data_IF_216883921334
#
_entry.id   IF_216883921334
#
_cell.length_a   1.000
_cell.length_b   1.000
_cell.length_c   1.000
_cell.angle_alpha   90.00
_cell.angle_beta   90.00
_cell.angle_gamma   90.00
#
_symmetry.space_group_name_H-M   'P 1'
#
loop_
_entity.id
_entity.type
_entity.pdbx_description
1 polymer ?
#
# COMPACT_ATOMS: atom_id res chain seq x y z
N UNK A 1 -30.73 -20.21 89.29
CA UNK A 1 -31.56 -19.94 89.05
C UNK A 1 -32.16 -19.42 87.74
N UNK A 2 -32.80 -19.74 86.85
CA UNK A 2 -33.98 -19.14 85.99
C UNK A 2 -33.52 -19.96 84.45
N UNK A 3 -34.72 -20.45 84.31
CA UNK A 3 -35.86 -21.51 83.40
C UNK A 3 -35.56 -21.44 82.08
N UNK A 4 -34.95 -22.25 81.43
CA UNK A 4 -35.53 -22.26 80.03
C UNK A 4 -36.78 -22.74 79.63
N UNK A 5 -36.86 -21.99 78.66
CA UNK A 5 -38.39 -22.12 77.83
C UNK A 5 -38.33 -22.59 76.40
N UNK A 6 -38.46 -24.13 75.91
CA UNK A 6 -38.26 -24.32 74.96
C UNK A 6 -39.20 -24.17 74.30
N UNK A 7 -39.04 -23.41 72.70
CA UNK A 7 -40.36 -23.15 72.14
C UNK A 7 -39.86 -23.90 70.49
N UNK A 8 -40.92 -24.86 70.41
CA UNK A 8 -40.58 -26.29 69.22
C UNK A 8 -41.66 -25.12 68.45
N UNK A 9 -40.77 -24.90 67.10
CA UNK A 9 -42.32 -24.34 65.99
C UNK A 9 -41.95 -25.31 64.95
N UNK A 10 -42.64 -25.86 64.96
CA UNK A 10 -43.17 -26.67 62.82
C UNK A 10 -43.14 -25.77 62.59
N UNK A 11 -42.02 -25.32 61.12
CA UNK A 11 -42.41 -25.17 60.01
C UNK A 11 -43.28 -26.15 58.72
N UNK A 12 -43.81 -26.29 58.54
CA UNK A 12 -44.48 -27.05 56.86
C UNK A 12 -43.55 -27.13 55.95
N UNK A 13 -42.88 -27.71 55.66
CA UNK A 13 -42.11 -27.82 54.23
C UNK A 13 -42.92 -27.53 53.07
N UNK A 14 -43.20 -26.70 52.35
CA UNK A 14 -44.29 -26.37 51.10
C UNK A 14 -43.20 -26.84 49.56
N UNK A 15 -43.18 -27.99 49.48
CA UNK A 15 -42.48 -28.08 47.82
C UNK A 15 -42.89 -27.21 46.96
N UNK A 16 -42.39 -26.12 46.33
CA UNK A 16 -42.79 -25.66 45.46
C UNK A 16 -41.43 -26.02 44.03
N UNK A 17 -42.23 -26.75 42.89
CA UNK A 17 -41.58 -27.68 41.89
C UNK A 17 -41.40 -26.13 40.93
N UNK A 18 -40.36 -25.21 40.79
CA UNK A 18 -39.87 -24.22 39.96
C UNK A 18 -39.16 -25.35 38.58
N UNK A 19 -40.22 -25.32 37.82
CA UNK A 19 -39.60 -26.02 36.62
C UNK A 19 -38.80 -24.55 35.64
N UNK A 20 -37.39 -24.52 36.11
CA UNK A 20 -36.08 -23.89 35.18
C UNK A 20 -36.35 -24.41 33.73
N UNK A 21 -37.13 -23.15 32.75
CA UNK A 21 -36.67 -23.44 31.60
C UNK A 21 -35.45 -22.85 31.30
N UNK A 22 -34.71 -24.10 30.77
CA UNK A 22 -33.74 -23.75 30.40
C UNK A 22 -33.75 -23.11 28.52
N UNK A 23 -33.15 -21.60 28.80
CA UNK A 23 -32.97 -20.77 27.85
C UNK A 23 -31.38 -21.20 27.25
N UNK A 24 -31.46 -22.03 26.36
CA UNK A 24 -30.13 -21.82 25.36
C UNK A 24 -30.00 -20.47 24.40
N UNK A 25 -29.61 -19.78 25.45
CA UNK A 25 -29.35 -18.63 24.35
C UNK A 25 -28.21 -19.06 24.08
N UNK A 26 -28.11 -19.31 22.62
CA UNK A 26 -27.04 -19.05 21.80
C UNK A 26 -27.04 -17.93 21.16
N UNK A 27 -26.29 -17.47 21.59
CA UNK A 27 -25.58 -16.16 20.57
C UNK A 27 -25.07 -16.03 19.43
N UNK A 28 -25.44 -15.40 18.24
CA UNK A 28 -25.23 -15.72 17.35
C UNK A 28 -23.77 -15.45 17.00
N UNK A 29 -22.78 -16.00 16.80
CA UNK A 29 -21.44 -15.51 16.06
C UNK A 29 -21.15 -14.42 15.66
N UNK A 30 -20.62 -12.71 16.13
CA UNK A 30 -20.72 -12.24 15.07
C UNK A 30 -19.76 -12.52 13.80
N UNK A 31 -21.35 -11.92 12.31
CA UNK A 31 -20.57 -12.50 11.45
C UNK A 31 -19.40 -11.88 11.05
N UNK A 32 -17.95 -12.48 11.48
CA UNK A 32 -16.84 -11.97 10.81
C UNK A 32 -16.72 -11.89 8.94
N UNK A 33 -17.61 -10.92 8.50
CA UNK A 33 -17.32 -10.92 6.70
C UNK A 33 -15.53 -11.45 6.19
N UNK A 34 -15.61 -12.03 6.24
CA UNK A 34 -14.25 -12.91 5.71
C UNK A 34 -13.92 -12.09 4.34
N UNK A 35 -13.28 -10.85 4.07
CA UNK A 35 -13.11 -9.84 3.26
C UNK A 35 -11.97 -10.98 2.96
N UNK A 36 -12.07 -11.57 1.50
CA UNK A 36 -11.34 -12.12 0.77
C UNK A 36 -10.12 -11.30 0.69
N UNK A 37 -8.83 -11.91 1.15
CA UNK A 37 -8.16 -10.84 0.97
C UNK A 37 -7.72 -10.26 -0.50
N UNK A 38 -7.35 -9.16 -0.47
CA UNK A 38 -8.01 -7.91 -1.73
C UNK A 38 -6.13 -8.42 -1.98
N UNK A 39 -6.58 -9.62 -3.37
CA UNK A 39 -5.11 -9.68 -4.03
C UNK A 39 -4.63 -8.32 -4.75
N UNK A 40 -3.92 -7.47 -3.93
CA UNK A 40 -3.26 -6.51 -4.76
C UNK A 40 -2.65 -6.98 -6.11
N UNK A 41 -2.67 -6.39 -7.33
CA UNK A 41 -1.91 -6.74 -8.41
C UNK A 41 -1.40 -5.25 -8.38
N UNK A 42 0.28 -5.88 -8.37
CA UNK A 42 1.05 -5.02 -8.86
C UNK A 42 1.21 -4.12 -9.97
N UNK A 43 0.33 -3.96 -10.98
CA UNK A 43 0.20 -3.25 -11.91
C UNK A 43 -1.11 -2.17 -11.72
N UNK A 44 -1.50 -2.38 -10.73
CA UNK A 44 -2.12 -1.69 -9.60
C UNK A 44 -1.83 -0.26 -9.33
N UNK A 45 -0.87 -0.37 -9.05
CA UNK A 45 0.07 0.76 -8.21
C UNK A 45 0.57 1.44 -9.60
N UNK A 46 0.74 0.83 -10.12
CA UNK A 46 1.50 1.58 -11.73
C UNK A 46 0.78 2.66 -11.88
N UNK A 47 -0.43 1.57 -12.46
CA UNK A 47 -1.79 2.65 -12.59
C UNK A 47 -2.02 3.57 -12.11
N UNK A 48 -2.19 3.68 -10.74
CA UNK A 48 -2.16 4.66 -9.70
C UNK A 48 -1.07 5.78 -9.87
N UNK A 49 -0.55 5.24 -9.66
CA UNK A 49 1.18 6.24 -9.76
C UNK A 49 1.10 7.13 -11.02
N UNK A 50 0.68 6.96 -11.85
CA UNK A 50 0.36 7.09 -13.55
C UNK A 50 -0.95 8.13 -13.39
N UNK A 51 -1.98 7.58 -12.93
CA UNK A 51 -3.33 8.85 -12.51
C UNK A 51 -3.00 9.70 -11.64
N UNK A 52 -2.43 9.21 -10.68
CA UNK A 52 -1.86 10.53 -9.76
C UNK A 52 -0.89 11.68 -10.22
N UNK A 53 0.27 11.20 -11.15
CA UNK A 53 1.16 11.96 -12.04
C UNK A 53 0.81 13.35 -12.96
N UNK A 54 -0.35 12.44 -13.37
CA UNK A 54 -1.23 13.40 -14.52
C UNK A 54 -0.30 14.05 -15.57
N UNK A 55 0.35 13.41 -16.32
CA UNK A 55 1.44 13.76 -17.43
C UNK A 55 2.51 15.18 -16.50
N UNK A 56 2.97 14.80 -15.69
CA UNK A 56 4.11 15.51 -15.14
C UNK A 56 3.14 16.54 -14.17
N UNK A 57 1.70 16.90 -14.13
CA UNK A 57 1.33 17.85 -13.10
C UNK A 57 0.91 17.63 -11.83
N UNK A 58 1.31 15.79 -11.41
CA UNK A 58 1.46 15.72 -10.08
C UNK A 58 2.51 15.39 -9.39
N UNK A 59 2.63 16.50 -7.90
CA UNK A 59 4.10 16.33 -7.42
C UNK A 59 4.72 15.37 -6.78
N UNK A 60 4.50 14.19 -7.53
CA UNK A 60 5.50 12.85 -7.14
C UNK A 60 6.93 13.04 -7.12
N UNK A 61 7.53 13.76 -7.89
CA UNK A 61 8.82 14.02 -8.10
C UNK A 61 8.81 15.22 -7.34
N UNK A 62 8.78 16.18 -6.81
CA UNK A 62 8.72 17.48 -6.18
C UNK A 62 8.81 17.43 -4.18
N UNK A 63 9.23 18.57 -3.54
CA UNK A 63 9.18 18.19 -2.06
C UNK A 63 8.10 18.62 -1.44
N UNK A 64 7.05 18.90 -2.15
CA UNK A 64 5.30 18.74 -1.47
C UNK A 64 5.42 16.72 -1.82
N UNK A 65 6.16 16.22 -2.28
CA UNK A 65 5.12 14.86 -2.65
C UNK A 65 5.65 13.95 -2.02
N UNK A 66 6.11 14.18 -0.91
CA UNK A 66 7.08 13.40 -0.01
C UNK A 66 6.22 12.35 0.58
N UNK A 67 4.99 12.71 1.01
CA UNK A 67 3.71 11.19 1.12
C UNK A 67 3.58 10.25 0.04
N UNK A 68 3.31 11.01 -1.30
CA UNK A 68 3.37 10.10 -2.45
C UNK A 68 4.24 9.21 -3.04
N UNK A 69 5.79 9.74 -2.94
CA UNK A 69 6.86 8.75 -2.77
C UNK A 69 6.78 7.80 -1.78
N UNK A 70 5.93 8.04 -0.53
CA UNK A 70 6.60 6.79 0.59
C UNK A 70 5.24 5.76 -0.06
N UNK A 71 3.91 6.62 -0.56
CA UNK A 71 2.70 5.78 -1.01
C UNK A 71 3.17 4.79 -2.29
N UNK A 72 4.09 4.85 -3.16
CA UNK A 72 4.02 4.41 -4.35
C UNK A 72 5.48 3.43 -4.42
N UNK A 73 6.80 4.35 -3.49
CA UNK A 73 8.12 3.45 -3.63
C UNK A 73 8.31 2.79 -2.67
N UNK A 74 9.32 2.10 -2.72
CA UNK A 74 9.99 1.49 -1.25
C UNK A 74 10.88 2.46 -0.43
N UNK A 75 11.64 1.90 0.57
CA UNK A 75 12.08 2.76 1.24
C UNK A 75 13.57 3.17 0.70
N UNK A 76 14.11 2.85 0.09
CA UNK A 76 15.43 3.00 -0.54
C UNK A 76 14.75 3.65 -1.80
N UNK A 77 13.99 3.60 -2.76
CA UNK A 77 13.84 4.52 -3.90
C UNK A 77 13.31 5.68 -3.49
N UNK A 78 12.35 6.06 -2.28
CA UNK A 78 11.83 7.10 -1.90
C UNK A 78 12.90 7.68 -1.07
N UNK A 79 13.52 7.05 -0.52
CA UNK A 79 14.54 8.09 -0.01
C UNK A 79 15.70 8.78 -0.94
N UNK A 80 16.58 7.85 -2.03
CA UNK A 80 16.82 8.46 -3.21
C UNK A 80 16.81 9.57 -4.00
N UNK A 81 14.71 9.14 -4.29
CA UNK A 81 14.57 10.65 -4.71
C UNK A 81 13.87 11.97 -4.02
N UNK A 82 14.33 11.50 -2.56
CA UNK A 82 13.83 12.52 -1.66
C UNK A 82 15.42 13.36 -1.10
N UNK A 83 16.21 12.43 -1.64
CA UNK A 83 18.22 13.44 -1.53
C UNK A 83 18.01 13.81 -2.66
N UNK A 84 17.68 13.60 -3.89
CA UNK A 84 17.92 14.51 -4.97
C UNK A 84 17.41 15.49 -4.81
N UNK A 85 16.05 15.67 -4.51
CA UNK A 85 15.11 17.31 -4.64
C UNK A 85 15.09 17.55 -3.55
N UNK A 86 16.14 17.71 -2.50
CA UNK A 86 15.91 18.17 -1.61
C UNK A 86 17.25 18.64 -0.73
N UNK A 87 18.31 18.68 -1.85
CA UNK A 87 20.11 18.79 -2.15
C UNK A 87 20.34 20.08 -1.44
N UNK A 88 21.35 20.78 -0.89
CA UNK A 88 21.41 21.85 -0.95
C UNK A 88 21.71 22.75 -1.70
N UNK A 89 22.36 22.69 -2.64
CA UNK A 89 22.58 23.37 -4.15
C UNK A 89 21.29 23.23 -5.11
N UNK A 90 20.65 23.90 -4.84
CA UNK A 90 19.28 24.25 -5.90
C UNK A 90 19.66 25.04 -7.11
N UNK A 91 20.69 25.65 -7.83
CA UNK A 91 21.22 26.16 -8.38
C UNK A 91 21.60 25.00 -9.46
N UNK A 92 22.24 24.07 -8.99
CA UNK A 92 22.78 22.81 -9.93
C UNK A 92 21.27 21.83 -10.07
N UNK A 93 21.63 21.55 -11.23
CA UNK A 93 20.44 20.50 -12.11
C UNK A 93 21.03 19.04 -11.36
N UNK A 94 19.87 18.52 -10.62
CA UNK A 94 19.79 17.04 -9.65
C UNK A 94 19.87 15.89 -10.95
N UNK A 95 19.73 15.07 -10.35
CA UNK A 95 20.54 13.81 -11.41
C UNK A 95 18.96 13.59 -12.12
N UNK A 96 17.91 14.19 -11.72
CA UNK A 96 16.63 13.93 -12.68
C UNK A 96 16.44 15.30 -13.19
N UNK A 97 16.85 15.32 -14.07
CA UNK A 97 16.44 16.74 -15.37
C UNK A 97 15.33 16.16 -16.16
N UNK A 98 14.74 15.40 -15.83
CA UNK A 98 13.75 14.70 -16.81
C UNK A 98 12.45 14.07 -15.88
N UNK A 99 11.48 13.77 -16.53
CA UNK A 99 9.81 13.14 -15.60
C UNK A 99 10.67 11.30 -15.80
N UNK A 100 11.01 10.93 -14.78
CA UNK A 100 11.10 9.82 -14.34
C UNK A 100 9.95 8.36 -14.98
N UNK A 101 8.81 9.06 -15.10
CA UNK A 101 7.15 7.92 -15.26
C UNK A 101 7.64 7.92 -16.58
N UNK A 102 8.29 9.27 -17.52
CA UNK A 102 8.10 9.02 -19.03
C UNK A 102 9.16 9.03 -19.46
N UNK A 103 10.58 8.98 -18.95
CA UNK A 103 11.55 9.21 -19.49
C UNK A 103 12.17 9.74 -20.61
N UNK A 104 11.68 11.06 -20.32
CA UNK A 104 11.66 12.18 -20.98
C UNK A 104 12.01 14.06 -20.39
N UNK A 105 12.44 14.57 -20.99
CA UNK A 105 11.97 15.83 -20.49
C UNK A 105 10.83 16.87 -20.93
N UNK A 106 10.29 16.63 -22.20
CA UNK A 106 9.45 17.06 -22.60
C UNK A 106 8.50 15.94 -23.20
N UNK A 107 7.17 15.99 -22.47
CA UNK A 107 6.00 15.24 -22.80
C UNK A 107 5.10 15.35 -23.45
N UNK A 108 4.68 14.37 -24.45
CA UNK A 108 3.06 14.22 -25.02
C UNK A 108 2.60 13.24 -25.71
N UNK A 109 2.16 12.47 -24.60
CA UNK A 109 1.69 11.19 -24.15
C UNK A 109 0.31 10.50 -25.07
N UNK A 110 0.90 9.75 -25.52
CA UNK A 110 -0.23 9.12 -25.94
C UNK A 110 -0.10 7.50 -25.86
N UNK A 111 -1.64 6.54 -25.98
CA UNK A 111 -1.88 5.69 -26.42
C UNK A 111 -0.99 4.86 -24.83
N UNK A 112 -1.25 5.38 -23.87
CA UNK A 112 -0.19 4.84 -22.06
C UNK A 112 -1.41 3.55 -22.08
N UNK A 113 -0.30 2.50 -22.09
CA UNK A 113 -0.71 1.00 -21.73
C UNK A 113 0.03 0.30 -20.13
N UNK A 114 -0.46 0.05 -19.09
CA UNK A 114 0.08 -0.57 -18.06
C UNK A 114 -0.24 -2.08 -18.38
N UNK A 115 0.98 -2.79 -18.63
CA UNK A 115 0.50 -4.32 -19.19
C UNK A 115 0.56 -5.04 -17.77
N UNK A 116 0.02 -6.38 -17.56
CA UNK A 116 0.17 -7.29 -16.86
C UNK A 116 1.24 -7.47 -16.11
N UNK A 117 1.53 -7.59 -14.53
CA UNK A 117 2.66 -7.74 -13.72
C UNK A 117 2.78 -9.25 -13.88
N UNK A 118 4.13 -9.70 -13.98
CA UNK A 118 4.69 -11.08 -13.87
C UNK A 118 5.50 -10.97 -12.66
N UNK A 119 4.48 -11.96 -11.76
CA UNK A 119 5.27 -12.00 -9.99
C UNK A 119 6.05 -13.23 -10.41
N UNK A 120 7.30 -12.93 -9.61
CA UNK A 120 8.32 -14.16 -9.14
C UNK A 120 8.72 -14.36 -7.28
N UNK A 121 8.17 -14.74 -6.64
CA UNK A 121 7.63 -14.65 -5.34
C UNK A 121 7.83 -13.50 -4.65
N UNK A 122 8.42 -12.45 -4.18
CA UNK A 122 8.46 -11.34 -3.22
C UNK A 122 8.37 -10.27 -4.49
N UNK A 123 8.72 -10.35 -5.32
CA UNK A 123 9.12 -9.30 -6.56
C UNK A 123 8.27 -9.27 -7.68
N UNK A 124 8.05 -8.63 -8.64
CA UNK A 124 7.06 -8.28 -9.70
C UNK A 124 7.80 -7.40 -10.62
N UNK A 125 7.63 -7.68 -12.22
CA UNK A 125 7.83 -6.44 -12.74
C UNK A 125 7.14 -6.17 -13.95
N UNK A 126 6.63 -4.86 -13.81
CA UNK A 126 5.17 -4.88 -14.79
C UNK A 126 5.46 -3.51 -15.72
N UNK A 127 5.17 -3.98 -17.01
CA UNK A 127 5.75 -3.39 -18.17
C UNK A 127 4.98 -1.94 -18.60
N UNK A 128 5.38 -0.70 -19.07
CA UNK A 128 4.44 0.15 -19.53
C UNK A 128 5.20 0.55 -20.76
N UNK A 129 4.08 0.91 -21.70
CA UNK A 129 4.24 0.95 -22.84
C UNK A 129 3.54 2.57 -23.40
N UNK A 130 4.00 3.34 -24.53
CA UNK A 130 3.93 4.97 -24.54
C UNK A 130 4.23 5.12 -26.02
N UNK A 131 3.29 6.11 -26.49
CA UNK A 131 3.67 6.70 -28.13
C UNK A 131 4.29 8.68 -26.83
N UNK A 132 5.96 8.96 -27.01
CA UNK A 132 6.04 10.50 -26.32
C UNK A 132 6.13 10.89 -27.86
N UNK A 133 5.20 11.73 -28.59
CA UNK A 133 5.09 12.30 -29.54
C UNK A 133 4.72 10.99 -30.75
N UNK A 134 6.36 10.99 -32.11
CA UNK A 134 5.68 9.80 -32.63
C UNK A 134 6.85 8.81 -32.30
N UNK A 135 7.50 8.67 -31.06
CA UNK A 135 8.52 7.33 -30.31
C UNK A 135 7.57 6.65 -29.94
N UNK A 136 7.74 5.41 -30.22
CA UNK A 136 7.26 4.58 -29.31
C UNK A 136 8.64 4.14 -28.19
N UNK A 137 8.00 4.61 -26.47
CA UNK A 137 8.59 4.05 -25.36
C UNK A 137 8.07 3.03 -24.90
N UNK A 138 9.04 2.32 -24.17
CA UNK A 138 8.83 1.11 -23.20
C UNK A 138 10.01 1.18 -21.96
N UNK A 139 9.05 0.89 -21.18
CA UNK A 139 9.79 1.16 -19.57
C UNK A 139 9.31 0.27 -18.82
N UNK A 140 10.43 -0.42 -17.72
CA UNK A 140 9.64 -1.37 -16.48
C UNK A 140 9.85 -1.36 -15.61
N UNK A 141 8.36 -1.35 -14.34
CA UNK A 141 8.90 -1.11 -13.13
C UNK A 141 8.81 -2.06 -12.28
N UNK A 142 9.96 -2.63 -11.69
CA UNK A 142 10.42 -3.21 -11.03
C UNK A 142 9.52 -2.86 -9.14
N UNK A 143 8.79 -4.32 -8.86
CA UNK A 143 7.94 -3.99 -7.47
C UNK A 143 8.70 -5.30 -6.36
N UNK A 144 8.40 -5.10 -5.08
CA UNK A 144 8.56 -5.29 -3.93
C UNK A 144 7.59 -5.40 -3.36
N UNK A 145 6.71 -6.79 -2.83
CA UNK A 145 5.89 -7.26 -1.97
C UNK A 145 6.29 -7.03 -0.41
N UNK A 146 5.79 -5.41 0.32
CA UNK A 146 6.18 -5.44 1.78
C UNK A 146 4.64 -5.89 2.39
N UNK A 147 4.60 -5.86 3.81
CA UNK A 147 3.90 -5.92 5.12
C UNK A 147 2.40 -4.91 4.53
N UNK A 148 3.07 -3.74 3.72
CA UNK A 148 1.94 -2.71 3.28
C UNK A 148 1.55 -3.08 2.00
N UNK A 149 1.79 -4.01 1.39
CA UNK A 149 1.47 -4.70 -0.24
C UNK A 149 2.91 -4.06 -1.20
N UNK A 150 2.45 -4.31 -2.45
CA UNK A 150 3.29 -3.57 -3.70
C UNK A 150 4.00 -2.59 -3.84
N UNK A 151 5.14 -2.59 -3.54
CA UNK A 151 5.69 -1.03 -3.55
C UNK A 151 6.82 -0.98 -4.87
N UNK A 152 7.21 -0.17 -5.80
CA UNK A 152 8.18 0.20 -6.53
C UNK A 152 9.75 0.26 -6.27
N UNK A 153 10.30 -0.12 -6.73
CA UNK A 153 11.85 -0.80 -6.01
C UNK A 153 13.19 -0.11 -6.78
N UNK A 154 12.22 0.03 -8.55
CA UNK A 154 13.10 0.65 -8.95
C UNK A 154 12.25 0.72 -10.57
N UNK A 155 12.59 1.61 -11.77
CA UNK A 155 12.40 1.96 -12.80
C UNK A 155 13.58 1.63 -14.21
N UNK A 156 13.26 0.52 -14.62
CA UNK A 156 14.44 0.19 -15.91
C UNK A 156 13.64 0.60 -17.19
N UNK A 157 14.31 1.69 -17.76
CA UNK A 157 14.89 2.11 -18.70
C UNK A 157 15.37 1.80 -20.28
N UNK A 158 15.70 0.16 -19.84
CA UNK A 158 16.39 -0.46 -20.81
C UNK A 158 17.76 0.20 -21.45
N UNK A 159 18.31 -0.43 -21.89
CA UNK A 159 20.16 -0.45 -22.42
C UNK A 159 20.96 0.12 -21.44
N UNK A 160 20.54 -0.97 -19.76
CA UNK A 160 21.47 -0.53 -18.82
C UNK A 160 21.22 0.58 -17.91
N UNK A 161 20.22 1.18 -18.01
CA UNK A 161 19.63 2.34 -17.43
C UNK A 161 18.41 2.19 -16.46
N UNK A 162 18.53 2.88 -15.29
CA UNK A 162 17.67 2.71 -14.37
C UNK A 162 17.88 3.68 -13.38
N UNK A 163 16.76 3.98 -12.99
CA UNK A 163 16.29 5.03 -11.61
C UNK A 163 17.01 5.07 -10.45
N UNK A 164 17.65 3.89 -9.91
CA UNK A 164 18.40 3.95 -8.88
C UNK A 164 19.80 3.57 -9.17
N UNK A 165 20.30 3.40 -10.50
CA UNK A 165 21.19 3.60 -10.72
C UNK A 165 21.62 5.15 -11.26
N UNK A 166 20.53 5.68 -11.93
CA UNK A 166 20.82 8.04 -11.98
C UNK A 166 20.84 8.35 -10.97
N UNK A 167 19.54 8.08 -10.03
CA UNK A 167 19.86 8.83 -8.30
C UNK A 167 20.89 8.17 -7.42
N UNK A 168 21.65 7.21 -7.74
CA UNK A 168 22.83 7.06 -6.66
C UNK A 168 24.42 7.38 -7.32
N UNK A 169 24.16 8.19 -8.34
CA UNK A 169 25.51 8.93 -8.69
C UNK A 169 25.98 9.66 -7.72
N UNK A 170 26.82 10.50 -7.27
CA UNK A 170 27.50 11.93 -6.65
C UNK A 170 26.97 12.62 -7.16
N UNK A 171 26.36 13.79 -6.53
CA UNK A 171 25.79 15.33 -7.22
C UNK A 171 26.82 16.02 -7.03
#
# INVERSE_FOLDING_TARGET
>A
MRKVILSLVVVACAAALTAAKAQTGVTPLPKQKLEAPTVSFPENVVKELYRVHRNGYGHVFERQGRKLQQRFFDEKLAGLIWKDITRPNQDEVGNLDFDPLYNAQDIQIKNLRVGAGVVKGLTATVPVTFMNYDQRVRIEFRLVNTKGGWKISNIDYGQGSDLVGLLSQPL
#
